data_IF_170826066781
#
_entry.id   IF_170826066781
#
_cell.length_a   1.000
_cell.length_b   1.000
_cell.length_c   1.000
_cell.angle_alpha   90.00
_cell.angle_beta   90.00
_cell.angle_gamma   90.00
#
_symmetry.space_group_name_H-M   'P 1'
#
loop_
_entity.id
_entity.type
_entity.pdbx_description
1 polymer ?
#
# COMPACT_ATOMS: atom_id res chain seq x y z
N UNK A 1 5.17 -55.55 -72.01
CA UNK A 1 5.17 -55.65 -70.72
C UNK A 1 5.27 -54.11 -69.69
N UNK A 2 4.68 -53.24 -69.65
CA UNK A 2 4.72 -52.02 -69.42
C UNK A 2 3.69 -51.42 -67.82
N UNK A 3 5.13 -51.33 -67.00
CA UNK A 3 4.37 -50.94 -65.52
C UNK A 3 3.90 -49.31 -65.70
N UNK A 4 3.13 -49.09 -65.21
CA UNK A 4 2.53 -48.01 -65.00
C UNK A 4 3.10 -47.33 -63.59
N UNK A 5 3.51 -46.11 -63.79
CA UNK A 5 4.26 -45.57 -62.03
C UNK A 5 2.81 -44.81 -61.43
N UNK A 6 1.85 -44.95 -60.55
CA UNK A 6 0.94 -44.01 -59.92
C UNK A 6 1.83 -43.57 -58.99
N UNK A 7 1.72 -41.90 -59.83
CA UNK A 7 2.20 -40.53 -58.45
C UNK A 7 1.32 -40.87 -57.73
N UNK A 8 1.10 -40.86 -56.53
CA UNK A 8 0.05 -40.51 -55.91
C UNK A 8 0.36 -38.64 -55.28
N UNK A 9 0.18 -37.47 -55.72
CA UNK A 9 -0.13 -36.19 -55.36
C UNK A 9 -0.34 -36.11 -53.99
N UNK A 10 0.60 -36.16 -52.91
CA UNK A 10 0.31 -35.94 -51.28
C UNK A 10 -0.58 -34.17 -51.53
N UNK A 11 -1.19 -33.50 -51.50
CA UNK A 11 -1.34 -32.38 -51.34
C UNK A 11 -0.94 -32.00 -49.51
N UNK A 12 -0.13 -31.35 -49.10
CA UNK A 12 0.20 -30.67 -48.06
C UNK A 12 -0.90 -29.59 -47.67
N UNK A 13 -1.74 -29.57 -47.36
CA UNK A 13 -2.26 -28.37 -46.60
C UNK A 13 -1.39 -28.03 -45.45
N UNK A 14 -0.41 -26.81 -46.10
CA UNK A 14 0.28 -25.92 -44.87
C UNK A 14 -1.18 -25.45 -43.62
N UNK A 15 -1.60 -26.17 -42.76
CA UNK A 15 -1.84 -25.30 -41.93
C UNK A 15 -0.79 -24.45 -41.18
N UNK A 16 -1.49 -22.83 -42.20
CA UNK A 16 -0.42 -21.79 -40.91
C UNK A 16 -0.89 -21.64 -39.77
N UNK A 17 -0.04 -22.39 -38.57
CA UNK A 17 0.09 -22.39 -37.52
C UNK A 17 -0.17 -20.88 -36.66
N UNK A 18 -0.91 -19.87 -36.58
CA UNK A 18 -0.76 -18.82 -35.90
C UNK A 18 -0.42 -18.96 -34.55
N UNK A 19 1.04 -18.47 -34.69
CA UNK A 19 1.39 -18.66 -33.17
C UNK A 19 0.97 -17.12 -32.44
N UNK A 20 -0.20 -17.55 -31.84
CA UNK A 20 -0.43 -16.19 -31.00
C UNK A 20 0.47 -16.35 -29.50
N UNK A 21 1.43 -15.32 -30.11
CA UNK A 21 2.35 -14.62 -29.34
C UNK A 21 1.32 -14.25 -28.16
N UNK A 22 1.39 -14.90 -26.66
CA UNK A 22 0.49 -14.41 -25.61
C UNK A 22 1.83 -13.12 -25.40
N UNK A 23 1.26 -12.05 -25.65
CA UNK A 23 1.54 -10.47 -25.60
C UNK A 23 1.35 -10.65 -23.68
N UNK A 24 2.54 -10.83 -23.52
CA UNK A 24 2.32 -10.60 -21.97
C UNK A 24 1.69 -8.90 -21.64
N UNK A 25 0.28 -9.07 -21.34
CA UNK A 25 -0.01 -7.96 -20.42
C UNK A 25 0.78 -7.04 -19.50
N UNK A 26 0.91 -5.47 -19.82
CA UNK A 26 1.75 -4.91 -19.15
C UNK A 26 0.65 -4.43 -18.33
N UNK A 27 1.61 -4.36 -17.06
CA UNK A 27 1.00 -3.65 -15.96
C UNK A 27 1.64 -2.41 -15.21
N UNK A 28 0.85 -1.18 -14.86
CA UNK A 28 1.39 -0.12 -13.88
C UNK A 28 1.01 -1.09 -12.80
N UNK A 29 2.22 -0.79 -12.47
CA UNK A 29 2.62 -1.38 -10.61
C UNK A 29 2.29 -0.28 -9.89
N UNK A 30 1.69 -0.69 -8.68
CA UNK A 30 1.25 0.40 -7.79
C UNK A 30 1.54 -0.42 -6.28
N UNK A 31 2.71 0.03 -5.70
CA UNK A 31 3.05 -0.49 -4.24
C UNK A 31 2.74 0.06 -3.03
N UNK A 32 2.05 -0.32 -2.04
CA UNK A 32 1.75 0.66 -1.13
C UNK A 32 1.89 0.15 0.48
N UNK A 33 2.73 0.46 1.27
CA UNK A 33 2.46 -0.22 2.50
C UNK A 33 2.19 0.73 3.58
N UNK A 34 1.41 0.24 4.49
CA UNK A 34 0.85 0.87 5.50
C UNK A 34 0.79 0.42 6.81
N UNK A 35 0.98 1.09 7.90
CA UNK A 35 0.85 0.34 8.90
C UNK A 35 -0.10 1.58 9.85
N UNK A 36 -0.55 1.62 11.04
CA UNK A 36 -1.22 2.12 12.29
C UNK A 36 -0.70 2.59 13.38
N UNK A 37 -0.89 3.90 13.91
CA UNK A 37 -0.33 4.58 14.95
C UNK A 37 -1.47 4.65 16.16
N UNK A 38 -1.39 4.36 16.99
CA UNK A 38 -2.95 4.64 18.08
C UNK A 38 -4.18 3.98 17.76
N UNK A 39 -5.09 3.85 18.82
CA UNK A 39 -5.84 2.67 18.47
C UNK A 39 -7.33 3.97 18.29
N UNK A 40 -7.76 3.15 17.27
CA UNK A 40 -9.37 3.15 17.81
C UNK A 40 -10.76 3.10 18.47
N UNK A 41 -9.90 4.27 19.56
CA UNK A 41 -10.75 3.82 21.09
C UNK A 41 -11.34 5.77 21.33
N UNK A 42 -12.12 5.68 22.65
CA UNK A 42 -12.28 6.98 22.89
C UNK A 42 -11.46 7.66 23.83
N UNK A 43 -10.38 6.70 24.12
CA UNK A 43 -9.07 7.26 25.28
C UNK A 43 -8.05 7.59 24.42
N UNK A 44 -7.98 7.28 23.30
CA UNK A 44 -6.98 8.21 22.56
C UNK A 44 -7.72 8.89 21.44
N UNK A 45 -7.09 10.56 21.95
CA UNK A 45 -7.59 11.58 20.37
C UNK A 45 -7.41 10.81 18.84
N UNK A 46 -6.77 10.50 18.56
CA UNK A 46 -6.27 10.16 17.21
C UNK A 46 -5.27 9.14 16.45
N UNK A 47 -6.03 8.18 15.63
CA UNK A 47 -5.53 7.40 15.30
C UNK A 47 -5.19 7.72 13.68
N UNK A 48 -4.09 6.93 13.51
CA UNK A 48 -3.41 7.19 11.71
C UNK A 48 -3.07 5.63 11.14
N UNK A 49 -3.15 5.91 9.92
CA UNK A 49 -2.89 5.00 9.28
C UNK A 49 -2.17 5.82 8.25
N UNK A 50 -1.09 5.43 7.66
CA UNK A 50 0.33 6.22 7.15
C UNK A 50 1.43 5.16 6.66
N UNK A 51 1.70 5.36 5.80
CA UNK A 51 2.91 4.70 4.81
C UNK A 51 3.08 5.33 3.50
N UNK A 52 3.96 4.39 2.50
CA UNK A 52 5.20 5.08 1.37
C UNK A 52 4.71 4.06 0.66
N UNK A 53 4.41 4.79 -0.65
CA UNK A 53 3.76 4.68 -2.10
C UNK A 53 5.26 4.47 -3.21
N UNK A 54 5.36 3.23 -4.38
CA UNK A 54 5.89 3.57 -4.87
C UNK A 54 5.84 2.99 -6.54
N UNK A 55 5.81 3.40 -7.44
CA UNK A 55 5.23 3.35 -8.92
C UNK A 55 5.94 2.29 -9.85
N UNK A 56 7.09 1.77 -8.99
CA UNK A 56 7.67 0.47 -9.78
C UNK A 56 8.42 -0.21 -9.15
N UNK A 57 8.29 -1.29 -9.37
CA UNK A 57 9.74 -2.53 -8.40
C UNK A 57 10.71 -2.09 -8.44
N UNK A 58 11.56 -1.20 -9.50
CA UNK A 58 12.24 -0.89 -9.28
C UNK A 58 13.04 0.61 -8.81
N UNK A 59 11.87 0.98 -8.04
CA UNK A 59 11.60 2.08 -7.58
C UNK A 59 11.93 1.64 -5.62
N UNK A 60 11.13 0.10 -5.64
CA UNK A 60 10.45 0.20 -4.41
C UNK A 60 11.70 -0.29 -3.75
N UNK A 61 12.48 -1.11 -5.05
CA UNK A 61 13.71 -2.10 -4.39
C UNK A 61 15.03 -1.29 -4.38
N UNK A 62 14.75 -0.17 -5.21
CA UNK A 62 16.14 0.93 -4.45
C UNK A 62 15.88 1.46 -3.29
N UNK A 63 14.66 1.51 -3.09
CA UNK A 63 14.45 2.01 -1.41
C UNK A 63 14.54 1.09 -1.06
N UNK A 64 13.82 0.03 -0.62
CA UNK A 64 14.52 -1.33 -0.01
C UNK A 64 16.02 -1.49 0.63
N UNK A 65 16.90 -1.52 -0.36
CA UNK A 65 18.40 -1.45 -0.84
C UNK A 65 19.13 -0.41 0.32
N UNK A 66 18.69 0.83 0.12
CA UNK A 66 19.35 1.75 0.84
C UNK A 66 18.47 2.16 2.35
N UNK A 67 17.21 1.95 2.75
CA UNK A 67 16.99 1.56 3.42
C UNK A 67 17.39 0.76 4.62
N UNK A 68 17.35 -0.55 3.93
CA UNK A 68 18.35 -1.51 5.32
C UNK A 68 19.49 -1.26 5.49
N UNK A 69 20.63 -0.49 4.51
CA UNK A 69 21.95 0.12 5.01
C UNK A 69 21.73 0.80 6.03
N UNK A 70 21.02 1.94 5.97
CA UNK A 70 20.42 3.08 7.16
C UNK A 70 20.07 2.50 8.62
N UNK A 71 19.21 1.45 7.94
CA UNK A 71 18.90 0.84 9.59
C UNK A 71 19.76 -0.44 10.36
N UNK A 72 20.61 -0.90 9.32
CA UNK A 72 21.58 -1.46 10.59
C UNK A 72 22.88 -1.03 10.41
N UNK A 73 22.88 -0.11 9.94
CA UNK A 73 23.97 1.18 10.61
C UNK A 73 23.76 1.89 11.73
N UNK A 74 22.33 2.40 12.03
CA UNK A 74 21.42 2.41 13.37
C UNK A 74 21.90 1.37 14.49
N UNK A 75 21.63 0.15 13.94
CA UNK A 75 21.20 -0.81 14.39
C UNK A 75 22.76 -1.18 15.37
N UNK A 76 23.84 -1.16 14.50
CA UNK A 76 24.74 -1.23 14.88
C UNK A 76 25.61 -0.29 15.83
N UNK A 77 24.58 0.90 15.81
CA UNK A 77 25.24 2.14 16.87
C UNK A 77 24.57 2.05 18.05
N UNK A 78 23.77 0.75 18.33
CA UNK A 78 22.87 0.61 19.42
C UNK A 78 23.49 -0.98 20.02
N UNK A 79 24.19 -1.18 19.36
CA UNK A 79 25.01 -2.83 19.91
C UNK A 79 26.49 -2.53 20.72
N UNK A 80 26.43 -3.31 21.96
CA UNK A 80 27.73 -2.35 22.74
C UNK A 80 29.07 -3.59 21.93
N UNK A 81 28.77 -3.91 20.91
CA UNK A 81 29.75 -5.01 20.09
C UNK A 81 30.78 -4.14 19.15
N UNK A 82 31.72 -4.58 19.07
CA UNK A 82 32.90 -3.77 17.96
C UNK A 82 32.25 -3.85 16.38
N UNK A 83 32.47 -3.71 15.80
CA UNK A 83 31.73 -3.45 14.52
C UNK A 83 32.48 -4.72 13.76
N UNK A 84 31.52 -5.14 13.28
CA UNK A 84 31.84 -6.69 12.41
C UNK A 84 31.19 -7.59 13.20
N UNK A 85 31.38 -7.68 14.49
CA UNK A 85 30.75 -8.90 15.72
C UNK A 85 29.35 -9.10 16.14
N UNK A 86 28.67 -8.20 15.27
CA UNK A 86 27.36 -7.97 15.57
C UNK A 86 26.22 -9.27 15.50
N UNK A 87 26.33 -10.51 16.20
CA UNK A 87 25.50 -11.47 15.80
C UNK A 87 23.89 -10.88 15.83
N UNK A 88 23.66 -10.74 15.02
CA UNK A 88 22.58 -10.97 14.54
C UNK A 88 21.48 -10.88 15.51
N UNK A 89 21.13 -10.25 16.61
CA UNK A 89 19.56 -10.50 17.28
C UNK A 89 19.59 -8.60 17.73
N UNK A 90 20.39 -7.79 17.21
CA UNK A 90 19.85 -6.36 17.62
C UNK A 90 18.51 -6.21 17.29
N UNK A 91 17.89 -5.83 18.81
CA UNK A 91 16.76 -5.33 18.43
C UNK A 91 16.30 -4.37 17.30
N UNK A 92 14.79 -4.76 17.01
CA UNK A 92 13.98 -4.45 15.97
C UNK A 92 14.06 -2.56 16.15
N UNK A 93 13.71 -1.55 15.06
CA UNK A 93 14.19 -0.34 15.35
C UNK A 93 12.66 0.22 15.16
N UNK A 94 11.50 0.37 16.26
CA UNK A 94 10.10 0.85 16.01
C UNK A 94 10.63 2.33 16.12
N UNK A 95 9.13 3.13 16.19
CA UNK A 95 9.19 4.36 16.00
C UNK A 95 9.78 4.57 17.92
N UNK A 96 8.89 4.21 18.79
CA UNK A 96 9.05 4.04 20.11
C UNK A 96 10.68 3.85 20.42
N UNK A 97 11.30 3.22 20.38
CA UNK A 97 12.67 2.82 20.72
C UNK A 97 13.80 4.07 19.94
N UNK A 98 13.53 4.66 18.53
CA UNK A 98 14.41 4.74 17.85
C UNK A 98 15.01 6.16 18.58
N UNK A 99 16.26 7.08 18.96
CA UNK A 99 16.82 8.22 19.08
C UNK A 99 16.74 9.10 17.65
N UNK A 100 16.28 10.81 18.57
CA UNK A 100 15.78 11.72 18.04
C UNK A 100 16.45 11.60 16.59
N UNK A 101 17.83 11.94 16.54
CA UNK A 101 19.00 11.94 15.59
C UNK A 101 18.70 10.91 14.76
N UNK A 102 18.70 9.66 14.64
CA UNK A 102 18.59 8.75 13.34
C UNK A 102 16.73 8.38 13.30
N UNK A 103 16.14 8.67 14.10
CA UNK A 103 14.48 9.01 13.57
C UNK A 103 14.81 9.97 12.31
N UNK A 104 15.78 11.20 12.17
CA UNK A 104 15.59 12.31 11.40
C UNK A 104 16.12 12.06 10.16
N UNK A 105 17.49 11.31 10.20
CA UNK A 105 17.95 10.84 9.20
C UNK A 105 16.80 9.88 8.36
N UNK A 106 16.01 8.48 9.17
CA UNK A 106 15.69 8.02 8.52
C UNK A 106 14.36 9.05 7.94
N UNK A 107 14.07 9.84 8.32
CA UNK A 107 13.04 10.18 7.43
C UNK A 107 13.20 11.51 6.91
N UNK A 108 14.26 11.42 6.57
CA UNK A 108 15.34 12.43 5.35
C UNK A 108 15.19 11.92 4.32
N UNK A 109 15.23 10.14 4.53
CA UNK A 109 15.55 9.36 3.17
C UNK A 109 14.22 8.85 3.17
N UNK A 110 13.12 9.12 3.61
CA UNK A 110 12.19 8.50 3.36
C UNK A 110 10.85 9.32 2.72
N UNK A 111 11.24 10.86 3.19
CA UNK A 111 10.76 11.64 2.19
C UNK A 111 11.33 12.46 1.03
N UNK A 112 12.32 11.40 0.42
CA UNK A 112 12.24 11.46 -1.30
C UNK A 112 11.46 10.32 -1.70
N UNK A 113 10.32 10.20 -1.35
CA UNK A 113 9.21 8.81 -1.60
C UNK A 113 8.28 9.37 -1.17
N UNK A 114 6.92 8.80 -2.30
CA UNK A 114 6.00 9.50 -1.74
C UNK A 114 5.21 8.84 -0.62
N UNK A 115 4.45 9.69 0.39
CA UNK A 115 4.24 8.88 1.36
C UNK A 115 2.61 9.96 1.32
N UNK A 116 1.86 8.85 2.20
CA UNK A 116 0.49 9.08 2.72
C UNK A 116 0.00 8.62 3.86
N UNK A 117 -1.09 9.53 4.18
CA UNK A 117 -1.39 9.70 5.70
C UNK A 117 -3.34 9.70 5.85
N UNK A 118 -3.93 8.63 6.56
CA UNK A 118 -5.13 9.11 6.81
C UNK A 118 -4.74 9.25 8.67
N UNK A 119 -5.45 10.60 8.73
CA UNK A 119 -5.58 10.85 10.65
C UNK A 119 -7.12 10.64 10.98
N UNK A 120 -7.66 9.61 11.84
CA UNK A 120 -8.84 9.57 12.24
C UNK A 120 -9.17 10.89 13.81
N UNK A 121 -9.57 11.69 13.95
CA UNK A 121 -10.36 12.37 14.92
C UNK A 121 -10.97 11.16 15.33
N UNK A 122 -10.42 10.60 16.33
CA UNK A 122 -11.45 9.20 17.73
C UNK A 122 -12.53 9.98 18.51
N UNK A 123 -12.17 11.64 18.83
CA UNK A 123 -13.57 11.77 19.55
C UNK A 123 -14.63 12.25 18.58
N UNK A 124 -14.14 12.57 17.59
CA UNK A 124 -15.35 12.85 16.35
C UNK A 124 -16.13 11.20 15.85
N UNK A 125 -15.78 10.50 16.14
CA UNK A 125 -16.70 9.04 15.34
C UNK A 125 -17.24 8.75 16.69
N UNK A 126 -18.86 7.84 16.09
CA UNK A 126 -19.58 7.46 17.16
C UNK A 126 -19.19 6.42 17.79
N UNK A 127 -19.96 6.41 19.08
CA UNK A 127 -19.81 5.28 19.72
C UNK A 127 -19.92 3.87 19.13
N UNK A 128 -21.20 4.14 18.54
CA UNK A 128 -21.56 2.77 18.22
C UNK A 128 -20.86 2.19 17.21
N UNK A 129 -19.82 2.84 16.38
CA UNK A 129 -18.88 2.52 15.55
C UNK A 129 -17.90 2.05 16.56
N UNK A 130 -17.14 2.92 17.42
CA UNK A 130 -15.92 2.54 18.40
C UNK A 130 -16.47 1.58 19.06
N UNK A 131 -17.68 1.52 19.40
CA UNK A 131 -17.98 0.06 20.96
C UNK A 131 -18.05 -1.14 19.92
N UNK A 132 -18.48 -1.53 18.73
CA UNK A 132 -18.76 -2.95 18.39
C UNK A 132 -17.44 -2.91 17.50
N UNK A 133 -17.10 -4.50 17.44
CA UNK A 133 -15.40 -4.60 16.79
C UNK A 133 -15.63 -4.76 15.08
N UNK A 134 -17.08 -5.47 14.93
CA UNK A 134 -17.32 -5.28 13.57
C UNK A 134 -17.45 -4.31 12.90
N UNK A 135 -18.03 -2.97 13.59
CA UNK A 135 -18.61 -1.83 12.89
C UNK A 135 -17.05 -0.94 13.22
N UNK A 136 -16.31 -1.22 13.83
CA UNK A 136 -14.64 -0.80 13.91
C UNK A 136 -14.13 -1.11 12.61
N UNK A 137 -14.05 -2.10 12.76
CA UNK A 137 -13.36 -2.63 11.78
C UNK A 137 -13.89 -2.61 9.93
N UNK A 138 -15.09 -2.64 9.92
CA UNK A 138 -15.68 -1.86 8.55
C UNK A 138 -15.33 -0.59 8.44
N UNK A 139 -15.28 0.44 9.61
CA UNK A 139 -15.14 1.76 9.54
C UNK A 139 -13.49 2.18 9.09
N UNK A 140 -12.69 1.23 9.56
CA UNK A 140 -11.13 1.15 9.37
C UNK A 140 -10.79 0.68 7.60
N UNK A 141 -11.55 -0.48 7.25
CA UNK A 141 -11.89 -0.66 6.16
C UNK A 141 -12.16 0.50 5.03
N UNK A 142 -13.53 1.00 5.37
CA UNK A 142 -13.38 2.41 4.75
C UNK A 142 -12.70 3.34 4.68
N UNK A 143 -12.00 3.78 5.28
CA UNK A 143 -11.29 4.87 5.82
C UNK A 143 -9.90 4.29 5.04
N UNK A 144 -9.18 3.34 5.06
CA UNK A 144 -8.22 3.07 4.26
C UNK A 144 -8.73 3.15 2.75
N UNK A 145 -9.93 2.58 2.41
CA UNK A 145 -9.96 2.17 0.88
C UNK A 145 -10.38 3.73 0.60
N UNK A 146 -10.82 5.05 0.99
CA UNK A 146 -10.94 6.27 1.19
C UNK A 146 -9.53 6.62 1.17
N UNK A 147 -8.33 6.41 1.47
CA UNK A 147 -7.19 7.09 1.83
C UNK A 147 -6.40 6.62 0.02
N UNK A 148 -6.36 5.13 -0.47
CA UNK A 148 -5.90 4.68 -1.48
C UNK A 148 -6.90 5.08 -2.87
N UNK A 149 -7.83 5.47 -3.06
CA UNK A 149 -8.88 5.74 -4.35
C UNK A 149 -8.16 7.20 -3.70
N UNK A 150 -8.28 7.87 -2.99
CA UNK A 150 -7.82 9.48 -2.99
C UNK A 150 -6.50 9.86 -3.43
N UNK A 151 -5.43 8.47 -3.29
CA UNK A 151 -3.76 8.53 -3.61
C UNK A 151 -4.00 8.48 -4.96
N UNK A 152 -4.32 7.67 -5.58
CA UNK A 152 -4.83 7.15 -6.90
C UNK A 152 -5.46 8.12 -7.61
N UNK A 153 -6.82 9.30 -7.33
CA UNK A 153 -6.84 9.85 -7.95
C UNK A 153 -5.76 11.13 -8.16
N UNK A 154 -5.11 11.71 -6.88
CA UNK A 154 -4.34 12.56 -6.78
C UNK A 154 -2.82 11.88 -7.67
N UNK A 155 -2.28 11.09 -8.19
CA UNK A 155 -1.04 10.38 -8.83
C UNK A 155 -1.79 10.24 -10.36
N UNK A 156 -3.09 10.00 -10.80
CA UNK A 156 -3.43 10.15 -12.18
C UNK A 156 -3.95 11.98 -12.06
N UNK A 157 -3.94 12.65 -11.33
CA UNK A 157 -4.18 14.06 -11.16
C UNK A 157 -2.85 15.03 -12.30
N UNK A 158 -1.63 14.12 -11.39
CA UNK A 158 -0.25 14.78 -11.29
C UNK A 158 0.17 13.69 -12.60
N UNK A 159 -0.39 13.30 -13.32
CA UNK A 159 0.00 12.27 -14.74
C UNK A 159 0.89 11.11 -14.23
N UNK A 160 0.99 10.67 -12.85
CA UNK A 160 2.11 9.86 -12.75
C UNK A 160 1.99 8.08 -12.83
N UNK A 161 0.08 7.99 -13.12
CA UNK A 161 -0.73 7.24 -13.32
C UNK A 161 -1.71 7.39 -14.83
N UNK A 162 -1.72 6.32 -15.80
CA UNK A 162 -2.80 6.72 -16.33
C UNK A 162 -3.60 5.25 -16.43
N UNK A 163 -5.16 6.22 -16.05
CA UNK A 163 -6.39 5.57 -15.78
C UNK A 163 -7.02 4.31 -16.69
N UNK A 164 -6.51 4.08 -17.93
CA UNK A 164 -6.43 4.12 -19.33
C UNK A 164 -5.78 2.61 -19.55
N UNK A 165 -4.64 2.48 -18.53
CA UNK A 165 -3.73 1.14 -18.46
C UNK A 165 -4.04 0.11 -17.24
N UNK A 166 -3.94 -1.00 -17.52
CA UNK A 166 -4.02 -1.96 -16.42
C UNK A 166 -3.09 -1.56 -15.51
N UNK A 167 -3.53 -2.03 -13.93
CA UNK A 167 -3.07 -1.53 -13.11
C UNK A 167 -2.49 -3.11 -11.70
N UNK A 168 -1.66 -2.85 -11.55
CA UNK A 168 -1.55 -4.15 -10.23
C UNK A 168 -1.71 -3.15 -9.35
N UNK A 169 -2.13 -3.32 -8.32
CA UNK A 169 -2.05 -2.86 -6.99
C UNK A 169 -1.53 -3.95 -5.84
N UNK A 170 -0.08 -3.73 -5.28
CA UNK A 170 0.37 -4.38 -4.46
C UNK A 170 0.34 -3.56 -3.13
N UNK A 171 -0.87 -4.06 -1.95
CA UNK A 171 -1.03 -3.18 -0.71
C UNK A 171 -0.31 -4.72 0.19
N UNK A 172 0.71 -3.73 1.21
CA UNK A 172 0.80 -4.57 2.37
C UNK A 172 0.47 -3.54 3.45
N UNK A 173 0.06 -4.60 4.24
CA UNK A 173 -0.53 -3.62 6.06
C UNK A 173 0.08 -4.81 6.88
N UNK A 174 0.28 -3.85 8.32
CA UNK A 174 0.63 -4.64 9.50
C UNK A 174 -0.25 -5.67 9.87
N UNK A 175 -0.01 -6.27 10.49
CA UNK A 175 -0.80 -7.48 10.54
C UNK A 175 -1.82 -7.19 11.91
N UNK A 176 -0.94 -6.27 13.02
CA UNK A 176 -2.05 -6.20 14.05
C UNK A 176 -3.31 -5.12 13.64
N UNK A 177 -3.46 -4.63 12.41
CA UNK A 177 -4.22 -3.15 12.40
C UNK A 177 -5.58 -3.68 12.10
N UNK A 178 -5.94 -4.63 11.53
CA UNK A 178 -7.30 -4.79 10.50
C UNK A 178 -7.73 -6.79 10.59
N UNK A 179 -8.13 -7.22 11.39
CA UNK A 179 -8.80 -8.70 10.84
C UNK A 179 -10.52 -8.23 11.24
N UNK A 180 -11.10 -7.91 10.11
CA UNK A 180 -12.33 -7.67 10.10
C UNK A 180 -13.07 -9.24 9.65
N UNK A 181 -14.04 -9.29 10.10
CA UNK A 181 -14.85 -10.86 9.73
C UNK A 181 -15.84 -10.38 9.55
N UNK A 182 -15.71 -9.53 8.32
CA UNK A 182 -17.16 -8.94 7.44
C UNK A 182 -17.24 -9.67 6.25
N UNK A 183 -18.30 -9.74 5.91
CA UNK A 183 -18.64 -10.06 4.30
C UNK A 183 -18.45 -9.27 3.30
N UNK A 184 -17.61 -8.33 3.51
CA UNK A 184 -17.19 -7.02 2.85
C UNK A 184 -15.40 -6.90 3.29
N UNK A 185 -14.37 -7.59 2.39
CA UNK A 185 -13.09 -7.27 2.53
C UNK A 185 -12.47 -6.14 2.21
N UNK A 186 -11.59 -5.59 2.74
CA UNK A 186 -10.97 -4.40 1.79
C UNK A 186 -10.03 -4.35 0.27
N UNK A 187 -10.15 -5.69 -0.35
CA UNK A 187 -9.66 -6.05 -1.49
C UNK A 187 -11.22 -5.68 -2.52
N UNK A 188 -12.51 -6.38 -1.95
CA UNK A 188 -13.77 -5.94 -2.64
C UNK A 188 -14.03 -5.04 -2.63
N UNK A 189 -14.12 -4.11 -1.70
CA UNK A 189 -14.40 -2.30 -1.50
C UNK A 189 -13.47 -1.64 -2.40
N UNK A 190 -12.31 -2.42 -2.84
CA UNK A 190 -11.37 -1.44 -3.40
C UNK A 190 -11.84 -1.79 -5.32
N UNK A 191 -11.90 -3.05 -4.90
CA UNK A 191 -12.51 -3.19 -7.07
C UNK A 191 -13.56 -2.68 -7.25
N UNK A 192 -14.28 -2.65 -5.93
CA UNK A 192 -15.84 -1.87 -6.48
C UNK A 192 -15.56 -0.13 -6.91
N UNK A 193 -14.78 0.42 -5.58
CA UNK A 193 -14.85 1.79 -6.05
C UNK A 193 -13.30 2.16 -7.04
N UNK A 194 -12.78 1.58 -7.36
CA UNK A 194 -11.80 2.01 -8.49
C UNK A 194 -12.00 1.58 -10.02
N UNK A 195 -13.08 0.51 -10.12
CA UNK A 195 -13.32 0.13 -11.33
C UNK A 195 -14.53 0.38 -11.47
N UNK A 196 -15.66 0.26 -10.69
CA UNK A 196 -17.34 -0.10 -11.32
C UNK A 196 -18.26 1.45 -10.53
N UNK A 197 -17.07 1.90 -9.45
CA UNK A 197 -18.00 3.42 -8.98
C UNK A 197 -18.70 2.61 -8.00
N UNK A 198 -19.25 3.39 -6.79
CA UNK A 198 -20.62 3.46 -5.74
C UNK A 198 -21.47 4.20 -6.15
N UNK A 199 -22.80 3.26 -6.14
CA UNK A 199 -24.04 4.57 -5.91
C UNK A 199 -24.57 4.43 -4.59
N UNK A 200 -24.69 5.34 -3.76
CA UNK A 200 -25.23 5.89 -2.56
C UNK A 200 -26.51 6.13 -2.96
N UNK A 201 -27.62 4.86 -2.69
CA UNK A 201 -28.79 4.90 -3.01
C UNK A 201 -29.75 5.91 -1.89
N UNK A 202 -29.11 5.71 -0.38
CA UNK A 202 -29.59 6.76 0.61
C UNK A 202 -29.89 8.44 0.16
N UNK A 203 -28.57 8.67 -0.69
CA UNK A 203 -28.51 10.07 -0.79
C UNK A 203 -28.53 10.75 -2.64
N UNK A 204 -29.02 9.51 -3.18
CA UNK A 204 -28.89 9.59 -4.45
C UNK A 204 -27.43 10.10 -5.29
N UNK A 205 -26.39 9.87 -4.66
CA UNK A 205 -25.02 10.29 -4.97
C UNK A 205 -24.08 8.92 -5.67
N UNK A 206 -23.74 9.00 -7.01
CA UNK A 206 -22.76 8.31 -7.48
C UNK A 206 -21.40 8.61 -7.59
N UNK A 207 -21.05 7.84 -6.98
CA UNK A 207 -19.00 8.28 -7.08
C UNK A 207 -18.62 7.25 -8.19
N UNK A 208 -18.32 7.83 -9.33
CA UNK A 208 -17.69 7.25 -10.46
C UNK A 208 -16.09 6.30 -10.29
N UNK A 209 -16.24 5.58 -10.76
CA UNK A 209 -14.89 4.56 -10.86
C UNK A 209 -13.68 5.26 -11.29
N UNK A 210 -12.47 4.96 -11.27
CA UNK A 210 -11.56 6.49 -11.67
C UNK A 210 -10.20 5.31 -12.70
N UNK A 211 -10.72 4.14 -12.30
CA UNK A 211 -9.75 3.59 -13.27
C UNK A 211 -10.73 2.68 -14.55
N UNK A 212 -10.15 2.61 -15.70
CA UNK A 212 -10.77 2.01 -16.60
C UNK A 212 -10.07 1.03 -17.51
N UNK A 213 -8.57 0.28 -17.00
CA UNK A 213 -8.20 -0.78 -17.57
C UNK A 213 -8.63 -1.99 -16.57
N UNK A 214 -7.96 -3.05 -16.68
CA UNK A 214 -7.82 -4.26 -16.20
C UNK A 214 -7.56 -3.73 -14.37
N UNK A 215 -7.85 -3.94 -13.58
CA UNK A 215 -7.40 -4.20 -12.10
C UNK A 215 -6.84 -5.31 -11.42
N UNK A 216 -5.72 -5.75 -10.74
CA UNK A 216 -5.25 -6.86 -10.43
C UNK A 216 -5.05 -6.53 -8.80
N UNK A 217 -5.38 -6.89 -7.54
CA UNK A 217 -5.34 -6.31 -6.37
C UNK A 217 -4.85 -7.66 -5.15
N UNK A 218 -2.81 -7.48 -4.77
CA UNK A 218 -2.77 -8.11 -4.43
C UNK A 218 -2.81 -7.58 -2.62
N UNK A 219 -3.31 -7.77 -1.80
CA UNK A 219 -3.79 -7.59 -0.12
C UNK A 219 -2.54 -8.49 0.27
N UNK A 220 -1.79 -8.17 0.93
CA UNK A 220 -1.25 -9.09 2.19
C UNK A 220 -1.01 -8.18 3.42
N UNK A 221 -1.41 -8.93 4.77
CA UNK A 221 -0.69 -8.62 6.05
C UNK A 221 0.25 -8.80 6.11
N UNK A 222 1.27 -8.51 6.69
CA UNK A 222 2.76 -8.74 6.95
C UNK A 222 3.26 -8.24 8.79
N UNK A 223 4.00 -8.91 8.85
CA UNK A 223 4.72 -8.25 10.39
C UNK A 223 5.86 -7.76 9.92
N UNK A 224 5.81 -6.30 10.57
CA UNK A 224 6.53 -5.34 10.67
C UNK A 224 7.62 -6.08 10.63
N UNK A 225 8.09 -6.32 11.50
CA UNK A 225 9.59 -7.17 11.98
C UNK A 225 10.24 -8.06 11.20
N UNK A 226 10.08 -8.79 10.14
CA UNK A 226 9.73 -9.29 8.77
C UNK A 226 10.11 -8.04 7.33
N UNK A 227 9.47 -7.36 7.58
CA UNK A 227 9.52 -6.01 6.00
C UNK A 227 9.58 -4.88 6.37
N UNK A 228 10.62 -4.42 5.74
CA UNK A 228 11.21 -3.07 5.94
C UNK A 228 10.59 -1.98 5.44
N UNK A 229 9.23 -2.40 3.95
CA UNK A 229 8.04 -1.03 3.69
C UNK A 229 7.43 -1.06 5.03
N UNK A 230 6.90 -1.91 5.39
CA UNK A 230 6.11 -1.57 6.61
C UNK A 230 6.90 -1.35 8.09
N UNK A 231 7.75 -1.34 8.17
CA UNK A 231 8.81 -0.92 9.15
C UNK A 231 9.22 0.41 9.15
N UNK A 232 9.08 1.08 7.48
CA UNK A 232 8.93 2.37 7.16
C UNK A 232 8.08 2.85 7.42
N UNK A 233 6.52 2.43 7.10
CA UNK A 233 5.44 2.67 7.42
C UNK A 233 4.89 2.85 9.19
N UNK A 234 5.70 2.14 9.77
CA UNK A 234 5.69 2.71 11.38
C UNK A 234 6.02 3.59 12.11
N UNK A 235 7.49 4.18 11.26
CA UNK A 235 7.98 5.29 11.44
C UNK A 235 7.21 6.49 10.83
N UNK A 236 6.69 6.60 9.66
CA UNK A 236 5.87 7.34 8.78
C UNK A 236 4.51 8.01 9.88
N UNK A 237 3.84 6.65 10.50
CA UNK A 237 2.39 6.39 11.22
C UNK A 237 2.90 7.06 12.35
N UNK A 238 3.68 6.70 13.28
CA UNK A 238 4.06 7.56 14.56
C UNK A 238 4.49 8.61 14.18
N UNK A 239 5.23 9.17 13.45
CA UNK A 239 5.64 10.46 13.11
C UNK A 239 4.46 11.61 13.28
N UNK A 240 3.68 11.13 12.17
CA UNK A 240 2.15 11.79 11.83
C UNK A 240 1.62 11.61 13.38
N UNK A 241 0.92 10.87 13.71
CA UNK A 241 0.14 10.73 15.05
C UNK A 241 0.69 11.69 15.73
N UNK A 242 2.32 11.88 15.89
CA UNK A 242 2.43 12.90 17.31
C UNK A 242 2.63 14.15 16.58
N UNK A 243 2.77 14.86 15.22
CA UNK A 243 2.41 16.06 15.06
C UNK A 243 0.55 16.33 14.96
N UNK A 244 -0.18 15.00 14.57
CA UNK A 244 -1.53 15.14 14.70
C UNK A 244 -1.91 15.79 16.07
N UNK A 245 -1.22 14.93 17.11
CA UNK A 245 -1.92 15.17 18.49
C UNK A 245 -1.83 16.10 19.03
N UNK A 246 -0.51 17.32 18.47
CA UNK A 246 -0.92 18.42 18.67
C UNK A 246 -1.35 19.39 17.63
N UNK A 247 -1.85 19.21 16.87
CA UNK A 247 -2.69 19.84 15.94
C UNK A 247 -3.26 18.91 14.53
N UNK A 248 -3.87 18.64 14.62
CA UNK A 248 -5.15 17.32 13.52
C UNK A 248 -4.97 18.32 12.11
N UNK A 249 -5.03 19.73 11.98
CA UNK A 249 -5.14 19.93 10.55
C UNK A 249 -3.76 20.69 9.93
N UNK A 250 -2.90 20.48 11.00
CA UNK A 250 -1.59 20.69 10.48
C UNK A 250 -1.15 20.33 9.73
N UNK A 251 -0.19 20.77 8.45
CA UNK A 251 0.44 19.95 7.19
C UNK A 251 1.36 19.46 7.91
N UNK A 252 1.84 18.29 7.18
CA UNK A 252 3.13 17.52 8.07
C UNK A 252 3.84 17.34 6.50
N UNK A 253 4.85 18.20 6.34
CA UNK A 253 5.98 17.81 5.54
C UNK A 253 6.66 17.16 5.33
N UNK A 254 6.78 15.29 5.94
CA UNK A 254 6.64 14.91 5.70
C UNK A 254 5.89 13.58 4.33
N UNK A 255 4.23 14.09 4.39
CA UNK A 255 3.12 13.64 4.13
C UNK A 255 2.82 14.39 2.62
N UNK A 256 2.98 13.29 1.63
CA UNK A 256 2.93 14.02 0.20
C UNK A 256 1.13 14.73 -0.18
N UNK A 257 0.48 13.39 0.80
CA UNK A 257 -1.00 13.05 0.51
C UNK A 257 -1.30 12.55 1.92
N UNK A 258 -2.41 14.15 2.44
CA UNK A 258 -3.15 13.52 3.71
C UNK A 258 -4.84 13.44 3.72
N UNK A 259 -5.33 12.61 4.13
CA UNK A 259 -6.77 12.48 4.13
C UNK A 259 -7.51 13.01 5.96
N UNK A 260 -7.83 13.35 5.92
CA UNK A 260 -8.59 13.44 7.46
C UNK A 260 -10.23 13.24 7.75
N UNK A 261 -10.19 12.28 8.89
CA UNK A 261 -11.80 11.97 9.10
C UNK A 261 -11.99 12.03 10.81
N UNK A 262 -13.59 12.56 10.26
CA UNK A 262 -14.22 12.38 11.79
C UNK A 262 -14.18 11.11 12.59
#
# INVERSE_FOLDING_TARGET
>A
MTILKVHAIINIKTIEGSTYMNKKEEYQEIYINLDDSGKLTKKEKVSVYAGIVFLSKQEKDKFITQYHKIINEIKCSYCDQPKGECTKKCKEIKNTNIKKGHKRRIMNYISKYYTIALVINNTKVYNHIINNKTSKGRYIDYTIRRLIKSTIEELIKVKKINPHKNVRLIINIDEQSTKSNGYYNLKDGLTEELLHGISNYNYDIKYKNILYGKLEIRLTYQDSGKNYLVQAADLIAGTTRRKALSNIDSDIDIIDHKLLFP
#
